data_IF_989515120154
#
_entry.id   IF_989515120154
#
_cell.length_a   1.000
_cell.length_b   1.000
_cell.length_c   1.000
_cell.angle_alpha   90.00
_cell.angle_beta   90.00
_cell.angle_gamma   90.00
#
_symmetry.space_group_name_H-M   'P 1'
#
loop_
_entity.id
_entity.type
_entity.pdbx_description
1 polymer ?
#
# COMPACT_ATOMS: atom_id res chain seq x y z
N UNK A 1 -37.27 -4.33 -5.20
CA UNK A 1 -37.93 -3.83 -3.76
C UNK A 1 -37.68 -4.84 -2.17
N UNK A 2 -37.87 -5.87 -2.86
CA UNK A 2 -37.17 -7.22 -2.31
C UNK A 2 -36.14 -7.08 -0.82
N UNK A 3 -35.05 -6.56 -1.84
CA UNK A 3 -33.30 -6.73 -1.35
C UNK A 3 -33.22 -5.93 0.25
N UNK A 4 -34.21 -4.92 0.02
CA UNK A 4 -33.96 -3.86 1.82
C UNK A 4 -35.07 -4.95 2.75
N UNK A 5 -35.95 -5.58 2.24
CA UNK A 5 -36.09 -6.09 3.16
C UNK A 5 -35.62 -7.56 4.28
N UNK A 6 -35.15 -7.86 3.02
CA UNK A 6 -33.70 -9.27 3.36
C UNK A 6 -32.98 -8.80 4.54
N UNK A 7 -32.67 -7.45 3.98
CA UNK A 7 -31.43 -6.91 5.23
C UNK A 7 -31.91 -6.58 7.05
N UNK A 8 -33.18 -6.65 6.72
CA UNK A 8 -33.86 -6.88 8.48
C UNK A 8 -33.91 -8.25 9.02
N UNK A 9 -33.34 -9.33 7.99
CA UNK A 9 -33.61 -10.76 8.54
C UNK A 9 -31.64 -10.73 9.42
N UNK A 10 -32.35 -10.90 10.25
CA UNK A 10 -31.08 -10.72 12.07
C UNK A 10 -30.47 -12.02 11.33
N UNK A 11 -30.89 -13.10 10.90
CA UNK A 11 -30.04 -14.27 10.32
C UNK A 11 -29.27 -14.38 9.01
N UNK A 12 -29.69 -12.72 8.24
CA UNK A 12 -28.89 -12.70 6.92
C UNK A 12 -27.87 -11.70 7.29
N UNK A 13 -27.87 -11.02 8.73
CA UNK A 13 -27.08 -9.75 9.30
C UNK A 13 -25.29 -10.53 9.89
N UNK A 14 -26.29 -11.38 10.42
CA UNK A 14 -25.32 -12.67 11.53
C UNK A 14 -24.52 -13.02 10.12
N UNK A 15 -24.38 -13.58 9.38
CA UNK A 15 -24.25 -14.65 8.37
C UNK A 15 -22.93 -13.46 7.29
N UNK A 16 -23.78 -12.00 6.72
CA UNK A 16 -22.57 -11.03 6.50
C UNK A 16 -21.58 -10.76 7.93
N UNK A 17 -21.62 -10.48 8.74
CA UNK A 17 -20.80 -10.19 9.72
C UNK A 17 -19.51 -11.53 9.98
N UNK A 18 -20.36 -12.90 10.11
CA UNK A 18 -19.53 -14.51 9.93
C UNK A 18 -18.60 -14.38 8.52
N UNK A 19 -19.23 -13.67 7.24
CA UNK A 19 -18.03 -13.72 5.95
C UNK A 19 -17.02 -12.25 5.89
N UNK A 20 -18.00 -11.47 6.28
CA UNK A 20 -16.81 -10.17 7.00
C UNK A 20 -16.18 -10.67 7.66
N UNK A 21 -15.87 -11.08 9.07
CA UNK A 21 -14.71 -11.71 10.09
C UNK A 21 -13.82 -11.92 9.32
N UNK A 22 -14.21 -13.52 8.68
CA UNK A 22 -13.66 -14.61 8.01
C UNK A 22 -13.01 -13.94 7.03
N UNK A 23 -13.40 -13.29 5.93
CA UNK A 23 -12.69 -12.02 5.23
C UNK A 23 -11.48 -11.34 5.58
N UNK A 24 -11.88 -10.54 6.75
CA UNK A 24 -10.97 -10.04 7.50
C UNK A 24 -9.99 -10.84 8.22
N UNK A 25 -9.68 -12.03 8.25
CA UNK A 25 -9.32 -13.28 8.87
C UNK A 25 -8.01 -13.22 7.80
N UNK A 26 -8.59 -13.65 6.72
CA UNK A 26 -7.77 -13.80 5.50
C UNK A 26 -6.86 -12.81 5.19
N UNK A 27 -7.35 -11.78 5.72
CA UNK A 27 -6.37 -10.27 4.95
C UNK A 27 -5.33 -9.87 6.17
N UNK A 28 -4.83 -11.27 6.92
CA UNK A 28 -3.77 -11.30 8.28
C UNK A 28 -2.24 -10.68 7.05
N UNK A 29 -1.98 -9.73 7.00
CA UNK A 29 -1.12 -9.15 6.22
C UNK A 29 0.22 -9.99 5.84
N UNK A 30 0.29 -10.78 5.11
CA UNK A 30 1.32 -11.71 5.10
C UNK A 30 2.77 -11.28 5.09
N UNK A 31 4.14 -11.71 6.12
CA UNK A 31 4.99 -10.83 6.64
C UNK A 31 5.98 -11.26 4.54
N UNK A 32 5.39 -11.93 3.83
CA UNK A 32 6.30 -12.07 2.47
C UNK A 32 5.89 -10.90 1.74
N UNK A 33 4.44 -10.21 2.15
CA UNK A 33 3.67 -9.24 1.01
C UNK A 33 4.46 -8.07 1.43
N UNK A 34 4.53 -7.91 3.34
CA UNK A 34 5.31 -6.22 3.70
C UNK A 34 6.90 -6.04 3.28
N UNK A 35 7.37 -7.35 3.04
CA UNK A 35 9.11 -7.74 2.72
C UNK A 35 8.97 -7.02 1.35
N UNK A 36 7.82 -7.96 0.46
CA UNK A 36 8.12 -7.28 -1.19
C UNK A 36 7.93 -5.43 -1.05
N UNK A 37 6.82 -5.57 -0.46
CA UNK A 37 6.36 -3.84 -0.45
C UNK A 37 7.96 -2.40 -0.05
N UNK A 38 8.57 -3.19 1.17
CA UNK A 38 9.38 -2.56 1.50
C UNK A 38 10.35 -2.52 0.41
N UNK A 39 10.80 -3.88 -0.19
CA UNK A 39 11.57 -3.57 -1.52
C UNK A 39 11.50 -3.02 -2.81
N UNK A 40 10.04 -2.88 -2.92
CA UNK A 40 9.59 -1.58 -3.67
C UNK A 40 9.80 -0.34 -3.37
N UNK A 41 9.66 0.08 -1.92
CA UNK A 41 9.62 1.23 -1.03
C UNK A 41 11.57 1.62 -1.79
N UNK A 42 12.24 0.20 -1.55
CA UNK A 42 13.72 0.76 -1.29
C UNK A 42 13.78 1.16 -2.63
N UNK A 43 13.47 0.16 -3.82
CA UNK A 43 13.87 0.54 -5.21
C UNK A 43 13.54 1.68 -5.63
N UNK A 44 12.14 2.23 -5.59
CA UNK A 44 11.39 3.31 -5.82
C UNK A 44 12.40 4.91 -5.11
N UNK A 45 12.66 4.87 -4.03
CA UNK A 45 13.27 5.53 -3.24
C UNK A 45 15.11 5.93 -3.55
N UNK A 46 15.37 4.69 -4.60
CA UNK A 46 16.78 4.59 -4.62
C UNK A 46 16.51 5.25 -6.54
N UNK A 47 15.86 5.23 -6.65
CA UNK A 47 15.88 6.36 -8.41
C UNK A 47 16.42 7.56 -8.36
N UNK A 48 16.23 8.49 -7.52
CA UNK A 48 16.72 9.66 -7.89
C UNK A 48 18.64 9.89 -7.46
N UNK A 49 19.24 8.76 -6.74
CA UNK A 49 20.47 8.53 -6.79
C UNK A 49 21.05 7.57 -7.96
N UNK A 50 20.13 6.72 -8.23
CA UNK A 50 20.38 5.97 -9.83
C UNK A 50 20.23 6.37 -10.59
N UNK A 51 19.28 8.05 -11.18
CA UNK A 51 19.18 8.77 -12.34
C UNK A 51 20.70 9.73 -12.01
N UNK A 52 20.94 9.93 -10.89
CA UNK A 52 22.24 10.99 -10.55
C UNK A 52 23.38 10.63 -11.15
N UNK A 53 23.53 8.77 -11.05
CA UNK A 53 25.13 8.56 -11.19
C UNK A 53 24.64 7.11 -12.09
N UNK A 54 24.10 6.63 -12.14
CA UNK A 54 23.78 5.12 -13.10
C UNK A 54 22.77 6.21 -14.32
N UNK A 55 23.34 6.42 -15.67
CA UNK A 55 22.48 6.64 -16.95
C UNK A 55 21.95 5.35 -17.16
N UNK A 56 20.47 5.01 -17.18
CA UNK A 56 19.51 3.99 -17.14
C UNK A 56 18.99 3.39 -16.51
N UNK A 57 19.81 3.91 -15.15
CA UNK A 57 18.79 2.96 -13.78
C UNK A 57 17.73 3.34 -13.24
N UNK A 58 16.95 4.18 -13.65
CA UNK A 58 15.45 4.93 -13.92
C UNK A 58 14.52 4.47 -14.35
N UNK A 59 14.91 4.18 -15.45
CA UNK A 59 13.63 3.24 -16.23
C UNK A 59 13.15 1.77 -15.75
N UNK A 60 14.80 0.82 -15.87
CA UNK A 60 14.57 -0.67 -15.28
C UNK A 60 14.34 -0.89 -14.04
N UNK A 61 14.41 0.28 -12.61
CA UNK A 61 13.66 0.33 -11.79
C UNK A 61 12.55 0.48 -11.46
N UNK A 62 12.17 1.53 -12.37
CA UNK A 62 10.70 1.73 -12.04
C UNK A 62 10.06 0.58 -13.24
N UNK A 63 10.17 -0.19 -13.61
CA UNK A 63 9.56 -1.30 -14.38
C UNK A 63 9.67 -2.50 -13.43
N UNK A 64 10.78 -2.55 -12.58
CA UNK A 64 10.80 -3.40 -11.25
C UNK A 64 10.01 -3.04 -10.56
N UNK A 65 9.66 -1.70 -9.95
CA UNK A 65 9.09 -1.66 -9.03
C UNK A 65 7.52 -1.66 -9.60
N UNK A 66 6.84 -1.64 -10.53
CA UNK A 66 5.53 -1.77 -11.08
C UNK A 66 5.45 -3.75 -10.89
N UNK A 67 6.43 -4.11 -11.64
CA UNK A 67 6.08 -5.72 -12.20
C UNK A 67 6.06 -6.50 -10.39
N UNK A 68 6.93 -5.75 -9.53
CA UNK A 68 6.93 -6.28 -8.39
C UNK A 68 5.87 -6.07 -7.50
N UNK A 69 5.17 -4.49 -7.53
CA UNK A 69 3.73 -4.30 -6.97
C UNK A 69 2.40 -5.12 -7.48
N UNK A 70 2.83 -5.05 -8.67
CA UNK A 70 1.53 -5.46 -9.94
C UNK A 70 1.52 -7.19 -9.23
N UNK A 71 2.85 -7.93 -9.00
CA UNK A 71 3.11 -9.28 -8.39
C UNK A 71 2.31 -9.32 -7.09
N UNK A 72 2.80 -8.45 -6.23
CA UNK A 72 2.25 -8.30 -5.05
C UNK A 72 1.08 -8.43 -4.88
N UNK A 73 0.30 -7.19 -5.64
CA UNK A 73 -1.08 -7.07 -5.64
C UNK A 73 -1.89 -8.65 -6.24
N UNK A 74 -1.42 -9.31 -7.25
CA UNK A 74 -1.52 -10.46 -7.57
C UNK A 74 -1.74 -11.50 -6.78
N UNK A 75 -0.69 -11.94 -6.07
CA UNK A 75 0.06 -12.72 -5.11
C UNK A 75 -1.25 -12.85 -3.94
N UNK A 76 -1.49 -11.05 -3.33
CA UNK A 76 -2.06 -10.67 -2.25
C UNK A 76 -3.52 -11.16 -2.68
N UNK A 77 -3.94 -10.62 -3.78
CA UNK A 77 -5.44 -11.18 -4.11
C UNK A 77 -5.64 -12.75 -4.10
N UNK A 78 -4.55 -13.18 -4.61
CA UNK A 78 -4.95 -14.83 -4.73
C UNK A 78 -4.81 -15.31 -3.04
N UNK A 79 -4.14 -15.11 -2.90
CA UNK A 79 -4.06 -15.43 -1.34
C UNK A 79 -5.72 -15.12 -0.24
N UNK A 80 -5.59 -13.73 -0.04
CA UNK A 80 -7.27 -13.00 0.60
C UNK A 80 -7.68 -13.12 -0.38
N UNK A 81 -8.31 -13.32 -1.66
CA UNK A 81 -9.52 -13.70 -2.13
C UNK A 81 -9.99 -12.03 -2.41
N UNK A 82 -9.42 -10.97 -2.26
CA UNK A 82 -9.91 -9.64 -2.19
C UNK A 82 -8.85 -8.91 -3.14
N UNK A 83 -9.28 -8.06 -3.63
CA UNK A 83 -8.55 -7.36 -4.78
C UNK A 83 -8.01 -5.98 -4.03
N UNK A 84 -7.16 -5.89 -3.38
CA UNK A 84 -7.17 -4.14 -2.95
C UNK A 84 -6.21 -3.27 -3.93
N UNK A 85 -5.65 -3.53 -4.22
CA UNK A 85 -4.68 -2.89 -5.34
C UNK A 85 -5.87 -2.16 -6.46
N UNK A 86 -7.15 -2.20 -6.71
CA UNK A 86 -7.90 -1.43 -7.66
C UNK A 86 -9.06 -0.59 -6.73
N UNK A 87 -9.22 -1.47 -5.86
CA UNK A 87 -10.19 -1.10 -5.04
C UNK A 87 -10.25 0.13 -3.53
N UNK A 88 -8.45 0.63 -3.55
CA UNK A 88 -8.52 1.32 -2.43
C UNK A 88 -8.97 2.34 -2.39
N UNK A 89 -9.49 2.75 -3.43
CA UNK A 89 -10.49 4.73 -3.11
C UNK A 89 -11.89 4.21 -2.38
N UNK A 90 -11.94 3.43 -2.69
CA UNK A 90 -13.57 2.57 -1.68
C UNK A 90 -13.50 3.02 -0.45
N UNK A 91 -12.24 2.71 0.20
CA UNK A 91 -12.31 2.11 1.70
C UNK A 91 -12.19 4.24 2.09
N UNK A 92 -12.78 4.70 3.46
CA UNK A 92 -12.59 5.74 3.20
C UNK A 92 -11.01 5.76 4.65
N UNK A 93 -10.72 4.59 4.93
CA UNK A 93 -9.56 4.84 5.67
C UNK A 93 -8.34 4.32 4.85
N UNK A 94 -8.53 3.98 3.17
CA UNK A 94 -7.51 3.99 2.57
C UNK A 94 -7.50 5.00 1.67
N UNK A 95 -8.13 6.08 1.74
CA UNK A 95 -8.20 7.23 1.04
C UNK A 95 -7.08 8.30 1.91
N UNK A 96 -6.68 8.35 3.32
CA UNK A 96 -5.83 9.22 3.89
C UNK A 96 -4.54 7.88 4.05
N UNK A 97 -4.54 7.16 4.21
CA UNK A 97 -3.24 6.47 3.81
C UNK A 97 -2.79 6.70 2.67
N UNK A 98 -3.24 6.45 1.56
CA UNK A 98 -3.00 7.04 0.10
C UNK A 98 -2.50 8.06 -0.15
N UNK A 99 -3.13 9.46 0.65
CA UNK A 99 -2.83 10.72 0.67
C UNK A 99 -1.73 10.55 1.46
N UNK A 100 -1.32 10.01 2.79
CA UNK A 100 0.35 10.15 3.60
C UNK A 100 1.12 8.96 2.27
N UNK A 101 0.77 8.68 1.98
CA UNK A 101 2.06 7.71 1.37
C UNK A 101 2.30 9.00 -0.21
N UNK A 102 1.59 9.05 -0.55
CA UNK A 102 1.95 10.51 -1.70
C UNK A 102 2.77 11.41 -1.47
N UNK A 103 2.33 12.14 -0.04
CA UNK A 103 3.24 13.00 0.77
C UNK A 103 4.59 12.39 1.10
N UNK A 104 5.00 10.85 1.27
CA UNK A 104 5.88 10.45 1.77
C UNK A 104 6.90 10.54 0.54
N UNK A 105 6.25 10.30 -0.61
CA UNK A 105 6.92 10.00 -1.71
C UNK A 105 7.41 11.46 -2.56
N UNK A 106 6.73 12.46 -2.38
CA UNK A 106 7.29 14.19 -2.71
C UNK A 106 8.04 14.48 -1.96
N UNK A 107 8.11 14.52 -0.54
CA UNK A 107 8.66 15.08 0.70
C UNK A 107 10.15 14.44 0.59
N UNK A 108 10.27 12.92 0.20
CA UNK A 108 11.54 12.17 -0.34
C UNK A 108 12.36 12.63 -1.10
N UNK A 109 11.58 12.51 -2.63
CA UNK A 109 11.78 13.11 -3.56
C UNK A 109 12.81 14.79 -3.47
N UNK A 110 12.03 15.25 -3.06
CA UNK A 110 11.91 16.77 -2.56
C UNK A 110 13.56 16.99 -1.87
N UNK A 111 13.54 16.15 -0.72
CA UNK A 111 14.62 15.81 0.19
C UNK A 111 15.97 15.13 -0.85
N UNK A 112 15.60 14.32 -1.52
CA UNK A 112 16.92 13.68 -1.64
C UNK A 112 17.75 14.58 -3.00
N UNK A 113 16.50 15.12 -3.72
CA UNK A 113 17.00 16.47 -4.65
C UNK A 113 17.77 17.32 -4.58
N UNK A 114 17.50 17.92 -3.18
CA UNK A 114 17.83 18.75 -2.53
C UNK A 114 19.54 18.36 -1.92
N UNK A 115 19.53 17.33 -1.42
CA UNK A 115 20.53 16.82 -0.63
C UNK A 115 21.81 16.33 -2.13
N UNK A 116 21.67 15.67 -3.13
CA UNK A 116 22.16 15.26 -4.08
C UNK A 116 23.03 16.42 -4.81
N UNK A 117 21.99 17.93 -4.72
CA UNK A 117 22.20 18.95 -4.98
C UNK A 117 23.93 19.86 -4.72
N UNK A 118 23.67 19.96 -3.37
CA UNK A 118 24.16 19.42 -2.20
C UNK A 118 25.72 18.65 -2.34
N UNK A 119 25.34 17.55 -3.17
CA UNK A 119 26.80 16.56 -2.90
C UNK A 119 26.93 15.33 -1.29
N UNK A 120 25.31 15.94 -0.70
CA UNK A 120 25.23 15.29 0.62
C UNK A 120 24.98 14.06 -0.05
N UNK A 121 25.24 12.61 -0.39
CA UNK A 121 25.42 11.19 -0.85
C UNK A 121 25.10 10.69 0.54
N UNK A 122 25.51 10.85 1.59
CA UNK A 122 25.04 9.76 2.52
C UNK A 122 24.13 10.49 3.34
N UNK A 123 23.81 11.50 3.00
CA UNK A 123 22.35 12.50 3.62
C UNK A 123 20.94 11.71 2.94
N UNK A 124 21.66 11.88 1.19
CA UNK A 124 20.56 11.55 0.44
C UNK A 124 20.25 9.96 0.61
N UNK A 125 21.11 8.70 1.26
CA UNK A 125 20.59 7.79 1.41
C UNK A 125 19.75 7.29 2.64
N UNK A 126 20.37 8.00 3.74
CA UNK A 126 19.63 7.85 4.82
C UNK A 126 18.09 8.63 4.87
N UNK A 127 17.84 9.80 3.80
CA UNK A 127 16.41 9.76 3.87
C UNK A 127 15.89 8.97 2.51
N UNK A 128 16.18 8.46 1.70
CA UNK A 128 15.66 7.04 1.41
C UNK A 128 15.68 5.67 2.32
N UNK A 129 16.58 5.42 2.77
CA UNK A 129 15.95 4.31 3.54
C UNK A 129 14.94 4.87 4.99
N UNK A 130 15.19 6.12 5.44
CA UNK A 130 13.82 6.86 6.42
C UNK A 130 12.49 6.55 5.66
N UNK A 131 12.16 6.92 3.89
CA UNK A 131 11.24 7.01 3.21
C UNK A 131 10.51 5.47 2.78
N UNK A 132 11.54 4.63 3.06
CA UNK A 132 11.01 3.27 2.65
C UNK A 132 10.60 2.92 4.13
N UNK A 133 11.19 2.62 5.56
CA UNK A 133 10.62 2.65 6.95
C UNK A 133 8.93 3.15 6.78
N UNK A 134 9.14 4.66 6.37
CA UNK A 134 7.43 5.23 6.77
C UNK A 134 7.02 5.07 5.48
N UNK A 135 7.26 4.50 3.97
CA UNK A 135 6.10 4.32 3.38
C UNK A 135 5.65 2.76 3.90
N UNK A 136 6.37 1.46 4.37
CA UNK A 136 6.25 0.25 4.61
C UNK A 136 5.29 0.73 5.92
N UNK A 137 5.15 1.43 7.12
CA UNK A 137 4.77 1.49 7.88
C UNK A 137 3.38 1.99 7.48
N UNK A 138 3.13 3.38 6.49
CA UNK A 138 1.90 3.72 5.78
C UNK A 138 1.28 2.44 4.98
N UNK A 139 2.44 1.52 4.75
CA UNK A 139 0.95 0.90 3.65
C UNK A 139 0.66 -0.38 4.89
N UNK A 140 1.69 -0.16 5.69
CA UNK A 140 0.60 -1.54 6.81
C UNK A 140 -0.42 -0.83 7.40
N UNK A 141 -0.63 0.24 7.91
CA UNK A 141 -1.53 1.39 8.34
C UNK A 141 -3.04 1.34 7.13
N UNK A 142 -2.63 1.54 5.98
CA UNK A 142 -3.42 1.14 5.24
C UNK A 142 -4.20 0.01 4.73
N UNK A 143 -3.18 -0.94 5.32
CA UNK A 143 -4.14 -2.46 5.10
C UNK A 143 -4.83 -2.80 6.70
N UNK A 144 -4.19 -2.18 7.45
CA UNK A 144 -5.52 -2.02 8.60
C UNK A 144 -6.16 -1.63 9.10
N UNK A 145 -6.24 -0.51 8.06
CA UNK A 145 -7.81 0.53 8.11
C UNK A 145 -8.80 -0.36 7.38
N UNK A 146 -8.43 -0.45 5.75
CA UNK A 146 -9.38 -1.49 4.88
C UNK A 146 -9.77 -2.38 6.02
N UNK A 147 -8.83 -3.58 6.48
CA UNK A 147 -9.30 -4.44 7.83
C UNK A 147 -10.35 -3.75 8.67
N UNK A 148 -10.42 -3.38 9.45
CA UNK A 148 -10.91 -2.05 9.84
C UNK A 148 -12.37 -1.67 9.29
N UNK A 149 -12.23 -1.22 8.04
CA UNK A 149 -13.77 -0.79 7.18
C UNK A 149 -14.09 -1.96 7.12
N UNK A 150 -13.79 -3.16 6.97
CA UNK A 150 -14.46 -4.17 6.31
C UNK A 150 -14.57 -4.91 7.70
N UNK A 151 -14.46 -5.38 8.47
CA UNK A 151 -15.18 -5.28 10.00
C UNK A 151 -16.43 -4.65 10.21
N UNK A 152 -16.14 -3.38 9.92
CA UNK A 152 -17.17 -2.45 10.60
C UNK A 152 -18.71 -2.68 9.37
N UNK A 153 -18.18 -2.99 8.20
CA UNK A 153 -18.74 -3.16 6.86
C UNK A 153 -19.11 -1.30 6.00
N UNK A 154 -18.15 -0.51 6.32
CA UNK A 154 -18.21 0.42 5.63
C UNK A 154 -17.56 0.96 4.27
N UNK A 155 -17.29 -0.27 3.57
CA UNK A 155 -16.72 -0.26 2.35
C UNK A 155 -17.48 -0.94 0.79
N UNK A 156 -18.34 -1.10 1.45
CA UNK A 156 -19.82 -1.58 0.72
C UNK A 156 -20.79 -0.38 0.10
N UNK A 157 -20.67 0.66 0.38
CA UNK A 157 -21.01 2.19 0.03
C UNK A 157 -20.67 2.36 -2.07
#
# INVERSE_FOLDING_TARGET
MAMRDDMKNPAMLELLRAQRAQLAGRLETPWWYVAAMAFAWAVAFAMPIGSHYLTGAGIGGSLLVIVVFLLAQYALARVSGVNVGIVTWRYPSGRAWTIAIVMVIFAADAGETLLLEHRLLAAAIVVGGLATVVGTCCWQGHLRGIRRDLQTGRGAR
#
